data_IF_142468360120
#
_entry.id   IF_142468360120
#
_cell.length_a   1.000
_cell.length_b   1.000
_cell.length_c   1.000
_cell.angle_alpha   90.00
_cell.angle_beta   90.00
_cell.angle_gamma   90.00
#
_symmetry.space_group_name_H-M   'P 1'
#
loop_
_entity.id
_entity.type
_entity.pdbx_description
1 polymer ?
#
# COMPACT_ATOMS: atom_id res chain seq x y z
N UNK A 1 -6.26 -14.53 13.79
CA UNK A 1 -5.59 -14.50 14.50
C UNK A 1 -4.63 -13.19 14.42
N UNK A 2 -4.32 -12.29 15.60
CA UNK A 2 -3.16 -11.48 15.17
C UNK A 2 -1.52 -12.09 15.62
N UNK A 3 -0.81 -12.09 14.66
CA UNK A 3 0.29 -12.50 14.78
C UNK A 3 0.95 -11.16 15.50
N UNK A 4 1.84 -11.43 16.54
CA UNK A 4 2.21 -10.38 17.83
C UNK A 4 3.95 -10.28 17.43
N UNK A 5 4.18 -10.73 16.20
CA UNK A 5 5.27 -10.80 16.18
C UNK A 5 5.34 -9.81 14.66
N UNK A 6 4.80 -9.40 14.29
CA UNK A 6 4.12 -8.73 13.21
C UNK A 6 4.22 -6.98 13.76
N UNK A 7 4.86 -6.12 13.38
CA UNK A 7 4.45 -4.55 13.56
C UNK A 7 4.12 -3.75 12.77
N UNK A 8 3.82 -3.01 12.46
CA UNK A 8 3.46 -1.82 11.71
C UNK A 8 3.78 -0.63 12.26
N UNK A 9 4.61 0.02 11.08
CA UNK A 9 5.38 1.15 11.50
C UNK A 9 5.06 2.08 9.97
N UNK A 10 5.19 3.36 10.70
CA UNK A 10 5.19 4.73 9.26
C UNK A 10 6.57 5.05 9.54
N UNK A 11 7.10 4.78 8.10
CA UNK A 11 8.02 5.27 7.84
C UNK A 11 8.18 5.82 6.46
N UNK A 12 9.59 5.87 6.13
CA UNK A 12 10.21 6.93 5.37
C UNK A 12 11.35 6.36 4.18
N UNK A 13 11.43 5.58 4.78
CA UNK A 13 12.98 4.10 4.25
C UNK A 13 12.58 2.82 4.49
N UNK A 14 13.15 2.10 3.55
CA UNK A 14 12.52 0.35 3.47
C UNK A 14 13.68 -0.15 1.90
N UNK A 15 14.26 -0.97 2.43
CA UNK A 15 14.97 -1.87 1.99
C UNK A 15 14.51 -2.49 0.26
N UNK A 16 15.15 -1.51 -0.42
CA UNK A 16 15.15 -1.92 -1.90
C UNK A 16 14.78 -3.31 -2.35
N UNK A 17 15.09 -3.81 -1.51
CA UNK A 17 14.98 -5.90 -1.77
C UNK A 17 13.52 -6.17 -1.67
N UNK A 18 13.13 -5.60 -0.13
CA UNK A 18 11.97 -6.04 0.48
C UNK A 18 10.64 -5.03 -0.30
N UNK A 19 10.84 -4.05 -0.69
CA UNK A 19 10.05 -3.21 -1.45
C UNK A 19 9.92 -4.23 -3.16
N UNK A 20 11.05 -4.87 -3.68
CA UNK A 20 10.67 -4.82 -5.25
C UNK A 20 10.05 -6.52 -4.49
N UNK A 21 10.17 -7.13 -3.43
CA UNK A 21 9.39 -8.61 -3.44
C UNK A 21 7.98 -8.65 -3.55
N UNK A 22 7.82 -7.24 -3.03
CA UNK A 22 6.48 -6.84 -2.94
C UNK A 22 5.59 -6.58 -3.77
N UNK A 23 6.10 -6.04 -4.67
CA UNK A 23 5.54 -5.66 -5.89
C UNK A 23 5.31 -7.08 -7.09
N UNK A 24 6.53 -8.14 -6.73
CA UNK A 24 6.30 -8.72 -7.28
C UNK A 24 5.53 -10.21 -7.41
N UNK A 25 4.94 -10.27 -6.19
CA UNK A 25 4.08 -10.91 -5.44
C UNK A 25 2.78 -11.29 -6.09
N UNK A 26 2.07 -10.15 -5.86
CA UNK A 26 1.03 -10.26 -6.75
C UNK A 26 1.03 -9.67 -8.32
N UNK A 27 1.90 -9.83 -8.87
CA UNK A 27 2.38 -10.09 -10.38
C UNK A 27 2.11 -8.22 -10.46
N UNK A 28 2.23 -7.44 -10.16
CA UNK A 28 2.25 -6.12 -10.37
C UNK A 28 3.66 -5.96 -11.38
N UNK A 29 4.30 -6.48 -11.11
CA UNK A 29 5.52 -6.24 -11.90
C UNK A 29 6.12 -7.92 -12.60
N UNK A 30 5.81 -7.65 -13.89
CA UNK A 30 6.06 -8.93 -14.42
C UNK A 30 7.58 -8.95 -14.97
N UNK A 31 8.19 -9.78 -15.21
CA UNK A 31 9.26 -10.32 -15.35
C UNK A 31 10.32 -9.62 -15.43
N UNK A 32 11.32 -10.57 -14.52
CA UNK A 32 12.81 -9.95 -14.45
C UNK A 32 13.21 -10.47 -13.43
N UNK A 33 14.37 -11.54 -13.66
CA UNK A 33 15.40 -12.14 -12.98
C UNK A 33 16.38 -11.15 -12.95
N UNK A 34 15.87 -9.49 -13.93
CA UNK A 34 16.98 -8.98 -13.67
C UNK A 34 16.88 -7.50 -12.92
N UNK A 35 16.65 -7.51 -12.05
CA UNK A 35 16.60 -6.01 -10.84
C UNK A 35 18.01 -5.79 -11.04
N UNK A 36 17.34 -4.55 -12.33
CA UNK A 36 18.03 -3.32 -12.92
C UNK A 36 18.15 -2.32 -11.71
N UNK A 37 19.72 -1.87 -11.67
CA UNK A 37 20.02 -0.84 -10.60
C UNK A 37 18.97 0.37 -10.62
N UNK A 38 18.29 0.47 -11.99
CA UNK A 38 17.12 1.65 -12.07
C UNK A 38 15.85 1.48 -11.21
N UNK A 39 15.60 0.15 -10.94
CA UNK A 39 14.44 -0.39 -10.06
C UNK A 39 14.64 -0.48 -8.88
N UNK A 40 16.22 -0.54 -8.51
CA UNK A 40 16.34 -0.67 -6.89
C UNK A 40 16.53 1.14 -6.66
N UNK A 41 16.93 2.25 -7.69
CA UNK A 41 16.71 3.65 -7.38
C UNK A 41 15.04 4.34 -7.10
N UNK A 42 14.57 3.42 -8.15
CA UNK A 42 13.02 3.99 -8.34
C UNK A 42 12.44 3.33 -7.17
N UNK A 43 12.57 2.15 -6.81
CA UNK A 43 11.62 2.15 -5.18
C UNK A 43 12.22 2.57 -3.63
N UNK A 44 13.13 3.13 -4.07
CA UNK A 44 13.38 3.76 -2.49
C UNK A 44 12.81 4.98 -2.71
N UNK A 45 12.85 5.32 -3.62
CA UNK A 45 12.12 6.89 -3.66
C UNK A 45 10.55 7.00 -2.92
N UNK A 46 9.56 5.71 -3.15
CA UNK A 46 8.02 5.25 -3.00
C UNK A 46 8.56 5.84 -1.78
N UNK A 47 8.65 5.14 -0.64
CA UNK A 47 8.85 5.54 0.44
C UNK A 47 8.79 7.39 1.45
N UNK A 48 9.78 7.48 0.47
CA UNK A 48 9.92 9.03 0.60
C UNK A 48 8.59 10.00 0.19
N UNK A 49 8.62 10.00 -1.15
CA UNK A 49 7.66 10.57 -1.81
C UNK A 49 6.20 10.24 -1.69
N UNK A 50 6.20 9.18 -0.77
CA UNK A 50 4.44 9.08 -0.31
C UNK A 50 4.15 9.87 1.21
N UNK A 51 3.11 10.66 1.21
CA UNK A 51 2.34 11.45 2.13
C UNK A 51 2.23 10.15 3.37
N UNK A 52 1.85 9.35 3.32
CA UNK A 52 2.13 8.26 4.33
C UNK A 52 2.36 6.75 3.90
N UNK A 53 3.54 6.27 4.46
CA UNK A 53 3.90 5.09 3.99
C UNK A 53 3.93 3.94 5.14
N UNK A 54 2.91 2.76 4.98
CA UNK A 54 3.21 2.39 6.04
C UNK A 54 3.86 0.74 6.12
N UNK A 55 4.60 0.10 6.82
CA UNK A 55 5.18 -1.31 6.62
C UNK A 55 5.05 -2.02 7.25
N UNK A 56 4.46 -3.30 7.34
CA UNK A 56 4.56 -4.21 8.23
C UNK A 56 5.68 -5.01 8.39
N UNK A 57 6.48 -5.64 9.09
CA UNK A 57 7.74 -6.33 9.36
C UNK A 57 7.67 -7.75 10.46
N UNK A 58 8.40 -8.87 9.73
CA UNK A 58 8.63 -9.74 10.32
C UNK A 58 10.02 -9.37 10.83
N UNK A 59 10.69 -8.89 11.87
CA UNK A 59 12.00 -8.82 12.16
C UNK A 59 12.06 -7.42 11.67
N UNK A 60 13.24 -7.65 10.77
CA UNK A 60 13.70 -6.70 10.07
C UNK A 60 13.23 -6.62 8.64
N UNK A 61 12.62 -7.99 8.07
CA UNK A 61 11.81 -7.79 6.62
C UNK A 61 10.16 -7.24 6.37
N UNK A 62 10.50 -6.17 5.51
CA UNK A 62 8.56 -5.59 5.52
C UNK A 62 8.36 -7.17 4.55
N UNK A 63 7.37 -7.54 5.09
CA UNK A 63 6.64 -8.37 4.45
C UNK A 63 4.62 -8.25 3.85
N UNK A 64 4.78 -6.69 4.20
CA UNK A 64 3.27 -5.87 3.60
C UNK A 64 3.83 -4.48 3.89
N UNK A 65 3.03 -3.95 3.14
CA UNK A 65 3.01 -1.98 3.07
C UNK A 65 1.96 -1.92 2.60
N UNK A 66 1.80 -0.38 2.65
CA UNK A 66 0.38 0.47 2.17
C UNK A 66 0.95 2.10 1.84
N UNK A 67 0.29 2.51 0.90
CA UNK A 67 0.84 4.13 1.31
C UNK A 67 -0.21 4.71 0.26
N UNK A 68 -0.62 6.16 1.05
CA UNK A 68 -1.22 7.06 0.31
C UNK A 68 -0.49 8.22 -0.04
N UNK A 69 -1.31 8.86 -1.63
CA UNK A 69 -0.70 9.62 -1.88
C UNK A 69 -1.46 11.44 -1.55
N UNK A 70 -0.76 12.45 -1.36
CA UNK A 70 -1.44 13.58 -0.98
C UNK A 70 -0.56 14.86 -1.03
N UNK A 71 -1.16 16.04 -1.28
CA UNK A 71 -0.44 17.45 -1.17
C UNK A 71 -0.87 17.71 -0.06
N UNK A 72 -1.10 16.93 1.36
CA UNK A 72 -1.43 17.29 2.59
C UNK A 72 -2.73 18.36 2.88
N UNK A 73 -3.28 19.22 1.85
CA UNK A 73 -4.45 19.78 2.01
C UNK A 73 -5.76 19.02 2.50
N UNK A 74 -6.42 18.34 1.99
CA UNK A 74 -7.57 17.99 2.22
C UNK A 74 -8.05 16.15 1.71
N UNK A 75 -7.59 16.05 0.42
CA UNK A 75 -7.70 14.80 0.26
C UNK A 75 -6.12 13.61 0.14
N UNK A 76 -6.84 12.49 0.00
CA UNK A 76 -5.57 11.17 -0.27
C UNK A 76 -5.71 10.56 -0.91
N UNK A 77 -5.36 9.51 -1.39
CA UNK A 77 -5.56 8.26 -2.27
C UNK A 77 -4.65 7.68 -1.68
N UNK A 78 -5.34 5.87 -1.36
CA UNK A 78 -4.43 4.93 -0.53
C UNK A 78 -4.13 3.82 -2.25
N UNK A 79 -3.16 3.90 -2.11
CA UNK A 79 -2.63 2.52 -3.37
C UNK A 79 -1.30 1.29 -2.53
N UNK A 80 -0.97 0.64 -3.44
CA UNK A 80 0.07 -0.20 -3.58
C UNK A 80 -0.11 -1.12 -2.27
N UNK A 81 -1.29 -1.13 -1.74
CA UNK A 81 -1.51 -1.91 -0.37
C UNK A 81 -1.57 -4.09 -0.91
N UNK A 82 -0.25 -4.41 -0.28
CA UNK A 82 -0.27 -5.47 -0.77
C UNK A 82 0.27 -6.27 0.83
N UNK A 83 0.51 -7.52 1.03
CA UNK A 83 0.95 -8.72 2.18
C UNK A 83 1.37 -9.48 1.38
N UNK A 84 2.43 -10.27 1.52
CA UNK A 84 2.96 -11.63 0.95
C UNK A 84 2.25 -12.38 1.01
N UNK A 85 1.73 -13.14 -0.06
CA UNK A 85 1.12 -14.34 0.17
C UNK A 85 1.04 -15.63 1.57
N UNK A 86 2.51 -15.84 1.87
CA UNK A 86 2.39 -16.68 3.07
C UNK A 86 2.05 -15.82 4.33
N UNK A 87 2.15 -15.02 4.58
CA UNK A 87 1.88 -13.50 5.31
C UNK A 87 -0.02 -13.22 5.66
N UNK A 88 -0.69 -13.55 4.39
CA UNK A 88 -2.18 -13.39 4.53
C UNK A 88 -2.86 -14.39 5.46
N UNK A 89 -4.31 -13.65 5.36
CA UNK A 89 -5.51 -14.55 6.21
C UNK A 89 -4.66 -14.01 7.54
N UNK A 90 -4.21 -12.71 7.97
CA UNK A 90 -3.61 -12.78 9.31
C UNK A 90 -3.80 -11.61 9.97
N UNK A 91 -4.67 -10.64 8.86
CA UNK A 91 -5.26 -9.64 9.69
C UNK A 91 -4.07 -8.32 9.05
N UNK A 92 -3.07 -8.55 8.54
CA UNK A 92 -2.16 -7.37 8.35
C UNK A 92 -2.52 -6.22 7.29
N UNK A 93 -3.13 -6.73 6.45
CA UNK A 93 -3.58 -5.95 5.39
C UNK A 93 -4.20 -4.65 6.24
N UNK A 94 -5.39 -5.43 6.84
CA UNK A 94 -6.66 -4.64 8.16
C UNK A 94 -5.48 -3.21 8.88
N UNK A 95 -4.40 -3.89 9.54
CA UNK A 95 -3.66 -3.39 10.71
C UNK A 95 -2.95 -2.26 8.91
N UNK A 96 -2.66 -2.20 8.35
CA UNK A 96 -2.02 -1.81 7.01
C UNK A 96 -3.13 -0.32 7.18
N UNK A 97 -4.17 -0.98 6.67
CA UNK A 97 -5.14 0.29 6.03
C UNK A 97 -5.42 1.32 7.47
N UNK A 98 -5.85 0.35 8.24
CA UNK A 98 -5.67 1.53 10.05
C UNK A 98 -4.81 2.35 10.04
N UNK A 99 -3.54 1.61 9.89
CA UNK A 99 -2.52 2.48 10.30
C UNK A 99 -2.03 3.72 9.52
N UNK A 100 -2.82 3.90 8.12
CA UNK A 100 -2.75 4.98 7.37
C UNK A 100 -3.76 5.68 7.61
N UNK A 101 -5.19 5.09 7.40
CA UNK A 101 -6.03 6.16 7.86
C UNK A 101 -6.23 6.80 8.82
N UNK A 102 -5.35 6.08 10.44
CA UNK A 102 -5.45 6.78 11.48
C UNK A 102 -4.41 8.07 11.27
N UNK A 103 -2.99 8.14 10.63
CA UNK A 103 -2.33 8.62 9.99
C UNK A 103 -3.18 10.06 9.19
N UNK A 104 -3.76 9.71 8.48
CA UNK A 104 -4.21 11.12 7.46
C UNK A 104 -5.23 11.39 8.45
N UNK A 105 -6.37 10.95 8.95
CA UNK A 105 -7.43 11.77 10.01
C UNK A 105 -6.54 12.27 10.82
N UNK A 106 -5.17 12.44 11.66
CA UNK A 106 -4.66 12.93 12.57
C UNK A 106 -4.10 14.32 11.66
N UNK A 107 -3.68 14.12 10.58
CA UNK A 107 -3.34 15.39 9.81
C UNK A 107 -4.16 15.92 9.08
N UNK A 108 -5.68 15.80 9.65
CA UNK A 108 -6.93 16.67 9.10
C UNK A 108 -7.29 16.21 7.64
N UNK A 109 -6.77 15.03 6.91
CA UNK A 109 -7.46 14.62 5.80
C UNK A 109 -8.62 14.32 5.77
N UNK A 110 -9.93 14.84 5.10
CA UNK A 110 -11.03 14.46 5.01
C UNK A 110 -11.43 13.78 4.34
N UNK A 111 -10.94 13.69 2.99
CA UNK A 111 -11.51 12.54 1.90
C UNK A 111 -10.26 12.32 1.33
N UNK A 112 -10.86 10.07 1.78
CA UNK A 112 -9.27 9.29 1.42
C UNK A 112 -10.16 8.42 0.56
N UNK A 113 -9.67 7.93 -0.50
CA UNK A 113 -9.98 7.44 -1.45
C UNK A 113 -9.33 5.99 -2.08
N UNK A 114 -9.49 5.25 -2.63
CA UNK A 114 -8.72 4.26 -3.35
C UNK A 114 -9.52 3.46 -4.62
N UNK A 115 -8.88 2.73 -5.00
CA UNK A 115 -9.34 2.00 -6.22
C UNK A 115 -9.26 0.68 -5.59
N UNK A 116 -10.23 -0.39 -5.34
CA UNK A 116 -10.15 -1.89 -4.58
C UNK A 116 -10.25 -2.82 -5.83
N UNK A 117 -9.16 -3.05 -6.06
CA UNK A 117 -8.97 -4.40 -6.96
C UNK A 117 -10.46 -5.28 -6.94
N UNK A 118 -10.24 -6.28 -8.04
CA UNK A 118 -11.35 -6.98 -7.87
C UNK A 118 -11.56 -7.93 -6.89
N UNK A 119 -13.05 -8.39 -6.43
CA UNK A 119 -12.83 -9.13 -5.08
C UNK A 119 -12.59 -8.62 -3.79
N UNK A 120 -11.82 -7.35 -3.71
CA UNK A 120 -11.42 -6.66 -2.25
C UNK A 120 -12.62 -5.54 -1.97
N UNK A 121 -13.49 -5.46 -2.15
CA UNK A 121 -14.42 -4.79 -1.74
C UNK A 121 -15.03 -4.72 -0.18
N UNK A 122 -15.20 -6.42 -0.17
CA UNK A 122 -15.98 -6.51 0.97
C UNK A 122 -14.64 -6.24 2.22
N UNK A 123 -13.31 -6.64 1.82
CA UNK A 123 -12.57 -6.32 2.44
C UNK A 123 -12.57 -4.77 3.19
N UNK A 124 -12.79 -3.80 2.36
CA UNK A 124 -12.40 -2.22 2.47
C UNK A 124 -13.93 -1.93 2.98
N UNK A 125 -14.87 -2.57 2.53
CA UNK A 125 -15.99 -2.26 3.43
C UNK A 125 -16.08 -2.49 4.47
N UNK A 126 -15.72 -3.67 5.20
CA UNK A 126 -15.00 -3.77 6.90
C UNK A 126 -14.21 -3.03 7.64
N UNK A 127 -13.52 -2.06 6.81
CA UNK A 127 -12.64 -0.89 7.32
C UNK A 127 -13.44 0.46 7.13
N UNK A 128 -14.76 0.42 7.00
CA UNK A 128 -15.37 1.72 6.90
C UNK A 128 -15.47 2.26 5.29
N UNK A 129 -14.64 1.77 4.21
CA UNK A 129 -15.03 1.85 3.33
C UNK A 129 -16.32 1.70 2.38
N UNK A 130 -16.78 2.94 1.42
CA UNK A 130 -18.08 2.42 0.71
C UNK A 130 -17.73 3.00 -0.33
N UNK A 131 -18.55 1.86 -1.56
CA UNK A 131 -18.50 1.91 -3.04
C UNK A 131 -18.63 3.30 -3.27
N UNK A 132 -18.05 4.57 -3.91
CA UNK A 132 -19.13 5.71 -4.73
C UNK A 132 -19.95 5.39 -5.57
N UNK A 133 -21.22 5.14 -5.74
CA UNK A 133 -22.26 4.80 -6.01
C UNK A 133 -21.98 5.52 -7.83
N UNK A 134 -21.91 4.82 -8.71
CA UNK A 134 -22.09 5.58 -10.39
C UNK A 134 -20.66 6.36 -10.63
N UNK A 135 -19.76 6.24 -9.72
CA UNK A 135 -18.31 6.26 -9.68
C UNK A 135 -17.61 5.51 -10.79
N UNK A 136 -16.64 5.75 -11.40
CA UNK A 136 -16.16 4.51 -12.41
C UNK A 136 -14.60 4.93 -12.48
N UNK A 137 -13.43 4.09 -11.95
CA UNK A 137 -12.31 4.48 -11.85
C UNK A 137 -11.61 4.29 -13.08
N UNK A 138 -11.20 5.27 -13.91
CA UNK A 138 -10.98 5.86 -15.11
C UNK A 138 -8.79 6.02 -15.21
N UNK A 139 -8.27 5.20 -16.31
CA UNK A 139 -7.00 4.97 -16.38
C UNK A 139 -6.67 5.64 -17.29
N UNK A 140 -5.83 6.94 -17.70
CA UNK A 140 -5.43 7.19 -18.97
C UNK A 140 -4.39 5.90 -19.64
N UNK A 141 -4.62 5.80 -21.05
CA UNK A 141 -4.19 4.72 -22.08
C UNK A 141 -3.77 5.55 -22.92
N UNK A 142 -2.07 6.08 -23.11
CA UNK A 142 -1.46 6.47 -24.30
C UNK A 142 -1.88 5.83 -25.39
N UNK A 143 -2.81 5.93 -26.60
CA UNK A 143 -2.68 6.03 -27.54
C UNK A 143 -1.71 5.68 -28.43
N UNK A 144 -1.18 4.47 -29.46
CA UNK A 144 -0.20 4.26 -30.07
C UNK A 144 0.46 5.34 -31.17
#
# INVERSE_FOLDING_TARGET
MNDPTIEIRIIREVSACDMIALYKDPGWWENGDDILEEHTFFVEKIPRMSFVFAGAFDGSTMIGMGRALSDGISDAYIQDVVVLKSYRGKGIGKKLIQAITAELTKREIGWIALVAEPGTTPFYEGLGFKPMKNYIPMKFEKGE
#
